data_IF_744173112731
#
_entry.id   IF_744173112731
#
_cell.length_a   1.000
_cell.length_b   1.000
_cell.length_c   1.000
_cell.angle_alpha   90.00
_cell.angle_beta   90.00
_cell.angle_gamma   90.00
#
_symmetry.space_group_name_H-M   'P 1'
#
loop_
_entity.id
_entity.type
_entity.pdbx_description
1 polymer ?
#
# COMPACT_ATOMS: atom_id res chain seq x y z
N UNK A 1 12.36 10.85 -12.84
CA UNK A 1 11.49 10.18 -13.14
C UNK A 1 12.07 8.84 -11.83
N UNK A 2 11.35 7.73 -11.84
CA UNK A 2 11.72 6.69 -10.62
C UNK A 2 12.91 5.77 -11.03
N UNK A 3 13.30 5.78 -9.75
CA UNK A 3 15.10 4.93 -9.64
C UNK A 3 14.27 3.50 -10.33
N UNK A 4 14.98 2.58 -11.18
CA UNK A 4 15.18 1.68 -11.75
C UNK A 4 14.35 0.52 -10.80
N UNK A 5 14.60 0.69 -9.27
CA UNK A 5 14.23 0.14 -7.85
C UNK A 5 12.73 -0.28 -7.70
N UNK A 6 12.00 0.88 -8.82
CA UNK A 6 10.28 1.03 -8.23
C UNK A 6 9.68 0.41 -9.60
N UNK A 7 10.61 0.00 -10.56
CA UNK A 7 10.48 -0.71 -12.12
C UNK A 7 10.42 -2.58 -11.69
N UNK A 8 10.05 -2.81 -13.31
CA UNK A 8 9.95 -4.33 -13.36
C UNK A 8 8.76 -5.09 -12.63
N UNK A 9 9.61 -6.25 -12.76
CA UNK A 9 8.11 -7.26 -11.05
C UNK A 9 8.24 -6.63 -10.02
N UNK A 10 7.23 -6.17 -9.51
CA UNK A 10 6.77 -5.77 -8.17
C UNK A 10 5.56 -6.74 -8.12
N UNK A 11 5.25 -7.84 -8.45
CA UNK A 11 4.22 -8.33 -8.09
C UNK A 11 3.96 -9.04 -6.73
N UNK A 12 5.28 -9.27 -5.76
CA UNK A 12 5.25 -9.11 -4.45
C UNK A 12 4.94 -8.02 -3.84
N UNK A 13 4.52 -6.73 -4.09
CA UNK A 13 4.16 -5.94 -3.61
C UNK A 13 2.61 -5.75 -3.62
N UNK A 14 2.21 -6.47 -4.25
CA UNK A 14 0.53 -6.46 -4.22
C UNK A 14 0.06 -6.55 -2.97
N UNK A 15 -0.96 -5.97 -2.89
CA UNK A 15 -2.04 -5.85 -1.38
C UNK A 15 -0.72 -4.70 -0.31
N UNK A 16 0.52 -4.43 -0.77
CA UNK A 16 1.14 -3.70 -0.14
C UNK A 16 0.91 -2.14 0.14
N UNK A 17 1.90 -1.24 -0.01
CA UNK A 17 1.64 0.27 -0.12
C UNK A 17 2.23 0.78 -0.74
N UNK A 18 2.04 1.95 -1.79
CA UNK A 18 3.06 2.96 -1.68
C UNK A 18 2.75 3.97 -1.28
N UNK A 19 3.79 4.75 -0.42
CA UNK A 19 3.25 6.03 0.27
C UNK A 19 4.21 6.80 0.08
N UNK A 20 4.64 8.32 0.37
CA UNK A 20 5.29 9.59 0.21
C UNK A 20 4.38 10.68 0.84
N UNK A 21 5.44 11.50 0.99
CA UNK A 21 5.16 12.84 1.30
C UNK A 21 4.66 13.79 0.34
N UNK A 22 3.67 14.62 0.02
CA UNK A 22 3.73 15.92 -1.19
C UNK A 22 3.69 16.71 -0.09
N UNK A 23 3.95 18.19 -0.81
CA UNK A 23 3.62 19.60 -0.25
C UNK A 23 3.22 20.17 -1.79
N UNK A 24 2.32 20.92 -1.72
CA UNK A 24 2.32 21.83 -2.76
C UNK A 24 2.18 23.28 -2.43
N UNK A 25 2.96 24.27 -3.35
CA UNK A 25 3.06 25.83 -3.13
C UNK A 25 1.32 26.43 -3.45
N UNK A 26 0.48 25.77 -3.93
CA UNK A 26 -1.20 26.09 -3.88
C UNK A 26 -1.52 24.76 -4.79
N UNK A 27 -2.81 24.76 -4.13
CA UNK A 27 -3.92 23.74 -4.20
C UNK A 27 -4.66 24.42 -4.80
N UNK A 28 -5.26 24.23 -6.03
CA UNK A 28 -6.88 25.01 -6.67
C UNK A 28 -7.78 23.85 -6.12
N UNK A 29 -9.09 24.69 -5.47
CA UNK A 29 -10.03 24.29 -4.89
C UNK A 29 -11.37 23.28 -6.31
N UNK A 30 -10.70 23.54 -7.28
CA UNK A 30 -11.20 22.42 -8.20
C UNK A 30 -10.36 21.42 -8.68
N UNK A 31 -9.17 21.00 -7.38
CA UNK A 31 -8.74 20.04 -7.84
C UNK A 31 -8.70 19.08 -7.01
N UNK A 32 -8.77 19.65 -5.43
CA UNK A 32 -9.72 18.76 -3.90
C UNK A 32 -10.36 18.02 -4.40
N UNK A 33 -10.37 16.46 -4.41
CA UNK A 33 -10.29 15.02 -4.19
C UNK A 33 -10.91 14.74 -5.81
N UNK A 34 -10.13 15.59 -6.45
CA UNK A 34 -10.66 15.78 -8.01
C UNK A 34 -9.23 14.98 -8.43
N UNK A 35 -8.05 14.46 -7.89
CA UNK A 35 -6.98 14.16 -9.00
C UNK A 35 -6.77 12.56 -8.27
N UNK A 36 -5.86 11.88 -9.22
CA UNK A 36 -5.33 10.49 -8.60
C UNK A 36 -3.86 11.19 -7.88
N UNK A 37 -3.09 10.43 -6.90
CA UNK A 37 -2.13 10.91 -6.28
C UNK A 37 -1.14 9.96 -7.03
N UNK A 38 -1.21 9.06 -7.46
CA UNK A 38 -0.60 7.67 -8.17
C UNK A 38 -0.87 7.01 -9.43
N UNK A 39 0.20 7.14 -9.92
CA UNK A 39 -0.11 6.50 -11.79
C UNK A 39 0.74 5.46 -11.91
N UNK A 40 0.48 3.52 -11.79
CA UNK A 40 1.27 2.81 -12.76
C UNK A 40 0.81 2.77 -14.05
N UNK A 41 2.20 2.57 -14.53
CA UNK A 41 1.74 2.01 -16.32
C UNK A 41 2.62 0.63 -15.95
N UNK A 42 1.55 -0.12 -16.44
CA UNK A 42 2.67 -1.72 -17.06
C UNK A 42 3.17 -1.54 -18.86
N UNK A 43 3.06 -2.72 -18.64
CA UNK A 43 3.18 -3.65 -20.31
C UNK A 43 1.98 -2.67 -21.15
N UNK A 44 2.75 -2.75 -22.54
CA UNK A 44 1.72 -1.90 -23.63
C UNK A 44 1.21 -0.77 -23.36
N UNK A 45 1.85 0.22 -22.26
CA UNK A 45 1.24 1.25 -21.97
C UNK A 45 -0.04 1.66 -21.08
N UNK A 46 -0.41 0.46 -20.76
CA UNK A 46 -1.47 0.46 -19.68
C UNK A 46 -1.80 1.04 -18.19
N UNK A 47 -2.27 2.38 -18.22
CA UNK A 47 -2.07 3.09 -17.14
C UNK A 47 -3.47 2.73 -15.97
N UNK A 48 -3.07 2.81 -14.98
CA UNK A 48 -3.91 2.64 -13.84
C UNK A 48 -3.43 4.42 -12.94
N UNK A 49 -4.91 4.46 -12.38
CA UNK A 49 -4.95 5.61 -11.42
C UNK A 49 -5.44 5.30 -10.59
N UNK A 50 -4.84 5.68 -9.86
CA UNK A 50 -5.21 5.73 -8.05
C UNK A 50 -6.70 6.22 -7.93
N UNK A 51 -7.42 5.94 -7.01
CA UNK A 51 -8.79 6.61 -7.30
C UNK A 51 -8.33 7.97 -6.42
N UNK A 52 -9.52 8.64 -6.38
CA UNK A 52 -9.21 9.97 -5.84
C UNK A 52 -9.23 10.27 -4.40
N UNK A 53 -9.16 11.24 -3.93
CA UNK A 53 -8.72 11.20 -2.65
C UNK A 53 -8.25 12.30 -1.93
N UNK A 54 -6.92 12.23 -0.75
CA UNK A 54 -5.89 13.15 -0.30
C UNK A 54 -5.59 14.14 -1.44
N UNK A 55 -5.29 14.91 -0.92
CA UNK A 55 -4.71 16.07 -1.73
C UNK A 55 -3.42 16.53 -1.00
N UNK A 56 -2.46 16.91 -1.61
CA UNK A 56 -1.54 18.02 -0.44
C UNK A 56 -2.10 19.19 -0.11
N UNK A 57 -1.20 19.28 1.27
CA UNK A 57 -1.10 21.03 1.65
C UNK A 57 -0.04 21.39 1.32
N UNK A 58 -0.04 22.74 1.87
CA UNK A 58 1.31 23.41 1.43
C UNK A 58 2.57 22.86 2.14
N UNK A 59 2.12 22.28 3.78
CA UNK A 59 3.25 21.11 3.98
C UNK A 59 3.40 19.88 3.93
N UNK A 60 4.24 19.15 3.80
CA UNK A 60 4.24 17.82 3.67
C UNK A 60 3.04 16.84 4.53
N UNK A 61 2.36 16.17 3.69
CA UNK A 61 1.27 15.86 3.50
C UNK A 61 1.22 14.40 3.23
N UNK A 62 1.16 13.31 4.06
CA UNK A 62 1.30 12.04 3.95
C UNK A 62 0.49 11.32 2.76
N UNK A 63 0.91 10.24 1.89
CA UNK A 63 -0.27 9.86 0.64
C UNK A 63 0.40 8.47 1.56
N UNK A 64 -0.80 7.49 1.23
CA UNK A 64 -0.90 6.16 1.58
C UNK A 64 -1.99 5.59 0.50
N UNK A 65 -0.86 5.08 -0.53
CA UNK A 65 -1.93 4.08 -1.51
C UNK A 65 -2.03 2.03 -1.09
N UNK A 66 -2.81 1.55 -0.78
CA UNK A 66 -2.82 0.65 -0.92
C UNK A 66 -2.90 0.11 -2.42
N UNK A 67 -1.62 -0.97 -2.70
CA UNK A 67 -1.72 -1.57 -4.19
C UNK A 67 -2.54 -2.80 -3.92
N UNK A 68 -3.34 -2.51 -4.47
CA UNK A 68 -4.25 -3.41 -4.93
C UNK A 68 -5.71 -3.05 -6.08
N UNK A 69 -6.02 -4.17 -6.78
CA UNK A 69 -7.13 -3.55 -7.93
C UNK A 69 -8.18 -2.52 -7.64
N UNK A 70 -8.75 -2.48 -6.33
CA UNK A 70 -9.55 -1.49 -5.89
C UNK A 70 -9.42 -0.47 -5.55
N UNK A 71 -8.16 0.41 -5.61
CA UNK A 71 -7.50 1.03 -4.99
C UNK A 71 -7.23 2.27 -6.52
N UNK A 72 -7.54 1.69 -7.64
CA UNK A 72 -7.64 2.02 -8.75
C UNK A 72 -8.73 2.15 -9.76
N UNK A 73 -8.51 2.75 -10.84
CA UNK A 73 -9.36 2.74 -11.93
C UNK A 73 -8.73 3.25 -13.36
N UNK A 74 -9.06 2.79 -14.54
CA UNK A 74 -8.60 3.21 -15.91
C UNK A 74 -9.37 4.14 -15.93
N UNK A 75 -8.66 5.25 -17.19
CA UNK A 75 -9.56 6.50 -17.25
C UNK A 75 -8.29 7.26 -18.11
N UNK A 76 -8.26 8.89 -16.95
CA UNK A 76 -7.61 9.41 -17.19
C UNK A 76 -7.65 10.27 -16.20
N UNK A 77 -6.32 11.08 -15.61
CA UNK A 77 -6.00 12.18 -14.45
C UNK A 77 -7.32 12.78 -13.65
N UNK A 78 -8.20 12.88 -15.32
CA UNK A 78 -9.40 14.50 -14.88
C UNK A 78 -10.65 13.37 -14.97
N UNK A 79 -10.88 12.22 -14.96
CA UNK A 79 -11.92 11.72 -15.13
C UNK A 79 -11.70 10.03 -15.14
N UNK A 80 -12.52 9.92 -13.61
CA UNK A 80 -12.52 8.37 -13.87
C UNK A 80 -13.53 7.47 -14.33
N UNK A 81 -12.99 6.36 -14.98
CA UNK A 81 -13.67 5.45 -15.75
C UNK A 81 -14.10 3.88 -14.94
N UNK A 82 -13.55 3.05 -15.67
CA UNK A 82 -13.53 1.78 -15.63
C UNK A 82 -12.51 1.36 -14.03
N UNK A 83 -13.33 0.30 -13.49
CA UNK A 83 -12.88 -0.58 -12.44
C UNK A 83 -11.40 -1.33 -12.73
N UNK A 84 -10.65 -1.59 -12.11
CA UNK A 84 -9.43 -2.78 -12.39
C UNK A 84 -9.60 -3.55 -11.75
N UNK A 85 -9.56 -4.75 -12.55
CA UNK A 85 -10.01 -6.11 -12.38
C UNK A 85 -8.40 -6.73 -11.38
N UNK A 86 -8.69 -7.94 -10.47
CA UNK A 86 -7.12 -8.38 -9.78
C UNK A 86 -6.25 -8.95 -10.67
N UNK A 87 -6.65 -9.53 -11.47
CA UNK A 87 -5.45 -9.65 -13.04
C UNK A 87 -4.83 -8.55 -13.61
N UNK A 88 -5.64 -7.92 -14.02
CA UNK A 88 -5.40 -6.44 -14.56
C UNK A 88 -4.27 -5.78 -13.85
N UNK A 89 -4.83 -5.78 -12.81
CA UNK A 89 -3.83 -4.84 -11.80
C UNK A 89 -2.45 -5.87 -11.24
N UNK A 90 -2.44 -7.50 -10.94
CA UNK A 90 -1.10 -8.09 -11.28
C UNK A 90 -0.59 -8.21 -12.59
N UNK A 91 -1.33 -8.12 -13.54
CA UNK A 91 -0.25 -7.45 -14.72
C UNK A 91 0.21 -6.80 -14.98
N UNK A 92 0.24 -5.61 -14.34
CA UNK A 92 0.79 -4.17 -14.35
C UNK A 92 1.35 -4.35 -13.43
N UNK A 93 1.48 -4.31 -12.07
CA UNK A 93 2.48 -4.89 -11.04
C UNK A 93 3.79 -5.88 -11.70
N UNK A 94 3.37 -7.02 -12.06
CA UNK A 94 4.51 -8.25 -12.90
C UNK A 94 5.32 -7.48 -13.53
N UNK A 95 5.00 -5.85 -14.28
CA UNK A 95 6.18 -5.64 -15.40
C UNK A 95 5.69 -3.90 -15.40
N UNK A 96 6.03 -3.32 -14.30
CA UNK A 96 6.01 -1.58 -13.88
C UNK A 96 6.92 -1.46 -15.00
N UNK A 97 6.52 -0.65 -15.48
CA UNK A 97 7.21 0.26 -16.72
C UNK A 97 7.49 1.69 -15.66
N UNK A 98 6.45 2.34 -15.73
CA UNK A 98 6.65 3.57 -14.57
C UNK A 98 5.84 3.66 -14.00
N UNK A 99 6.41 4.38 -12.55
CA UNK A 99 5.42 4.80 -11.50
C UNK A 99 5.55 6.67 -11.55
N UNK A 100 4.29 7.39 -11.28
CA UNK A 100 4.17 8.80 -11.26
C UNK A 100 3.64 9.22 -10.11
N UNK A 101 4.05 9.91 -9.56
CA UNK A 101 3.05 10.71 -8.52
C UNK A 101 2.55 12.55 -9.33
N UNK A 102 1.29 12.96 -9.02
CA UNK A 102 0.67 13.64 -9.62
C UNK A 102 1.38 14.91 -8.84
N UNK A 103 1.76 15.82 -9.41
CA UNK A 103 2.21 16.92 -9.39
C UNK A 103 1.72 18.31 -9.95
N UNK A 104 0.86 18.25 -10.31
CA UNK A 104 -0.15 19.95 -10.88
C UNK A 104 -1.34 19.43 -10.28
N UNK A 105 -1.01 20.62 -9.16
CA UNK A 105 -2.59 20.73 -8.20
C UNK A 105 -3.12 22.06 -8.19
N UNK A 106 -2.34 23.23 -8.80
CA UNK A 106 -2.95 24.59 -8.97
C UNK A 106 -3.46 24.48 -10.64
N UNK A 107 -3.05 23.77 -11.97
CA UNK A 107 -3.41 24.24 -13.30
C UNK A 107 -2.84 25.49 -13.37
N UNK A 108 -2.10 25.92 -12.67
CA UNK A 108 -0.62 26.64 -13.48
C UNK A 108 0.59 26.62 -13.46
N UNK A 109 1.72 27.59 -12.66
CA UNK A 109 2.99 26.83 -12.69
C UNK A 109 3.17 26.50 -10.94
N UNK A 110 3.09 25.03 -11.06
CA UNK A 110 3.46 24.11 -9.46
C UNK A 110 4.78 24.29 -8.88
N UNK A 111 4.93 24.22 -7.86
CA UNK A 111 6.21 23.83 -7.00
C UNK A 111 5.71 22.88 -6.30
N UNK A 112 6.33 21.47 -6.00
CA UNK A 112 6.04 20.56 -5.51
C UNK A 112 7.01 20.16 -4.37
N UNK A 113 6.98 19.97 -3.52
CA UNK A 113 8.35 18.94 -2.45
C UNK A 113 7.33 17.66 -2.72
N UNK A 114 8.53 16.80 -2.53
CA UNK A 114 8.39 15.18 -2.40
C UNK A 114 9.39 14.89 -1.76
N UNK A 115 9.07 14.00 -0.64
CA UNK A 115 9.79 13.24 0.09
C UNK A 115 9.44 11.41 0.53
N UNK A 116 9.78 11.23 0.88
CA UNK A 116 9.49 9.55 1.76
C UNK A 116 8.96 8.62 1.04
N UNK A 117 9.33 8.65 -0.34
CA UNK A 117 8.84 7.90 -0.92
C UNK A 117 8.97 6.21 -0.83
N UNK A 118 8.04 5.54 -0.50
CA UNK A 118 8.84 3.97 -0.69
C UNK A 118 7.51 3.38 -0.70
N UNK A 119 8.37 1.97 -1.04
CA UNK A 119 6.93 0.92 -1.72
C UNK A 119 7.04 -0.32 -0.41
N UNK A 120 6.11 -0.86 0.13
CA UNK A 120 5.95 -1.64 1.00
C UNK A 120 4.97 -3.04 0.84
N UNK A 121 6.02 -4.02 0.74
CA UNK A 121 5.05 -5.51 0.55
C UNK A 121 3.83 -5.45 2.26
N UNK A 122 3.24 -5.79 1.54
CA UNK A 122 2.03 -6.80 3.03
C UNK A 122 2.93 -6.94 3.80
N UNK A 123 2.42 -6.43 5.16
CA UNK A 123 3.03 -7.20 6.47
C UNK A 123 1.94 -8.05 7.03
N UNK A 124 2.42 -9.83 6.71
CA UNK A 124 2.26 -10.29 7.43
C UNK A 124 2.15 -10.43 9.01
N UNK A 125 0.79 -10.11 9.03
CA UNK A 125 0.73 -9.98 10.78
C UNK A 125 0.62 -11.85 11.32
N UNK A 126 1.59 -11.47 11.96
CA UNK A 126 1.39 -12.85 12.61
C UNK A 126 0.12 -13.53 13.29
N UNK A 127 -0.54 -14.39 12.35
CA UNK A 127 -2.05 -14.99 12.91
C UNK A 127 -2.08 -14.96 14.80
N UNK A 128 -3.22 -13.95 15.16
CA UNK A 128 -3.07 -14.48 16.86
C UNK A 128 -3.02 -16.00 17.37
N UNK A 129 -3.27 -17.06 16.67
CA UNK A 129 -3.21 -18.24 16.81
C UNK A 129 -1.59 -18.56 16.90
N UNK A 130 -0.62 -18.01 16.78
CA UNK A 130 0.59 -18.74 16.92
C UNK A 130 1.09 -18.23 18.50
N UNK A 131 0.34 -17.09 19.34
CA UNK A 131 1.01 -17.24 20.65
C UNK A 131 -0.22 -17.84 21.06
N UNK A 132 -1.30 -17.89 21.04
CA UNK A 132 -2.61 -19.02 21.25
C UNK A 132 -2.11 -20.11 21.68
N UNK A 133 -1.66 -21.00 20.36
CA UNK A 133 -0.53 -22.09 20.54
C UNK A 133 0.81 -22.25 21.30
N UNK A 134 1.50 -21.60 21.48
CA UNK A 134 2.16 -21.55 22.71
C UNK A 134 1.64 -21.28 23.68
N UNK A 135 1.08 -20.74 24.39
CA UNK A 135 0.48 -20.53 25.53
C UNK A 135 -0.32 -21.68 26.12
N UNK A 136 -1.95 -22.05 25.18
CA UNK A 136 -2.02 -23.32 25.11
C UNK A 136 -0.80 -24.73 25.39
N UNK A 137 0.42 -24.86 24.35
CA UNK A 137 1.19 -25.68 24.78
C UNK A 137 1.99 -25.28 26.20
N UNK A 138 2.43 -24.41 26.45
CA UNK A 138 2.73 -24.03 28.17
C UNK A 138 2.04 -24.49 29.05
N UNK A 139 0.63 -24.02 28.75
CA UNK A 139 -0.51 -24.44 29.81
C UNK A 139 -0.80 -26.18 29.88
N UNK A 140 -0.50 -26.69 28.80
CA UNK A 140 -0.77 -28.17 28.89
C UNK A 140 0.80 -28.56 29.39
N UNK A 141 1.68 -28.20 29.54
CA UNK A 141 3.04 -28.69 29.94
C UNK A 141 2.97 -28.26 31.47
N UNK A 142 2.60 -27.42 31.86
CA UNK A 142 2.36 -27.02 33.87
C UNK A 142 1.25 -27.36 33.96
N UNK A 143 0.16 -28.07 33.48
CA UNK A 143 -0.85 -28.82 33.87
C UNK A 143 -0.27 -30.64 34.11
N UNK A 144 0.37 -30.72 32.68
CA UNK A 144 1.03 -32.30 33.25
C UNK A 144 2.19 -32.28 34.24
N UNK A 145 3.23 -31.35 34.29
CA UNK A 145 4.31 -31.49 35.81
C UNK A 145 3.06 -31.43 36.83
N UNK A 146 2.05 -30.30 36.82
CA UNK A 146 1.45 -30.11 38.35
C UNK A 146 1.03 -31.73 38.63
N UNK A 147 0.23 -32.34 37.56
CA UNK A 147 -0.34 -33.37 37.94
C UNK A 147 0.92 -35.02 38.70
N UNK A 148 2.46 -34.54 38.12
CA UNK A 148 3.05 -35.94 38.35
C UNK A 148 3.18 -35.69 40.36
N UNK A 149 3.37 -34.16 40.27
CA UNK A 149 3.49 -33.82 41.84
C UNK A 149 2.76 -34.35 42.97
N UNK A 150 1.74 -34.42 42.75
CA UNK A 150 0.10 -34.72 43.85
C UNK A 150 -0.23 -36.66 43.47
N UNK A 151 1.34 -37.01 43.17
CA UNK A 151 0.98 -38.68 43.05
C UNK A 151 1.52 -38.62 44.58
N UNK A 152 0.80 -39.26 46.00
CA UNK A 152 1.54 -39.25 46.93
C UNK A 152 2.23 -41.06 46.93
N UNK A 153 3.52 -40.80 47.57
CA UNK A 153 4.08 -42.68 47.80
C UNK A 153 3.42 -42.84 48.46
N UNK A 154 2.87 -44.21 48.21
CA UNK A 154 2.10 -45.32 48.68
C UNK A 154 3.68 -45.63 49.40
N UNK A 155 3.39 -46.10 50.95
CA UNK A 155 4.19 -46.73 51.42
C UNK A 155 3.39 -48.14 51.89
#
# INVERSE_FOLDING_TARGET
>A
MASSDYLGDKSAFVGGTFSFELAANFVSPDRVGQRPALILVGANGTHLFSNWGETPGTELTPFSITLSASSFYKGTPHIVGEGVTAEEFAAVMGSLEKISIFGDWSGGVDFVTLDNVIMQIASAVPEPASWAMMVTGFGMLGFAARRRRTQPHAV
#
